data_IF_746052327332
#
_entry.id   IF_746052327332
#
_cell.length_a   1.000
_cell.length_b   1.000
_cell.length_c   1.000
_cell.angle_alpha   90.00
_cell.angle_beta   90.00
_cell.angle_gamma   90.00
#
_symmetry.space_group_name_H-M   'P 1'
#
loop_
_entity.id
_entity.type
_entity.pdbx_description
1 polymer ?
#
# COMPACT_ATOMS: atom_id res chain seq x y z
N UNK A 1 1.94 4.98 33.60
CA UNK A 1 2.77 4.16 34.39
C UNK A 1 4.14 3.70 34.14
N UNK A 2 5.31 4.31 34.68
CA UNK A 2 6.41 3.26 34.02
C UNK A 2 6.73 2.27 34.54
N UNK A 3 6.75 1.67 35.30
CA UNK A 3 6.58 -0.17 35.54
C UNK A 3 6.05 -1.02 34.90
N UNK A 4 5.24 -0.28 33.96
CA UNK A 4 4.01 -1.33 33.14
C UNK A 4 4.77 -2.45 32.40
N UNK A 5 4.48 -3.94 32.18
CA UNK A 5 4.96 -4.54 31.56
C UNK A 5 4.11 -6.08 31.68
N UNK A 6 3.29 -5.44 30.43
CA UNK A 6 2.29 -6.92 30.43
C UNK A 6 2.92 -7.81 29.21
N UNK A 7 2.04 -9.17 29.32
CA UNK A 7 2.49 -10.49 28.86
C UNK A 7 2.69 -10.01 26.94
N UNK A 8 3.31 -10.75 26.57
CA UNK A 8 3.20 -10.99 25.46
C UNK A 8 3.13 -12.09 24.58
N UNK A 9 2.22 -13.29 25.42
CA UNK A 9 1.64 -14.70 25.42
C UNK A 9 2.73 -15.37 25.05
N UNK A 10 3.97 -15.36 25.41
CA UNK A 10 5.19 -16.22 25.16
C UNK A 10 6.07 -15.46 23.59
N UNK A 11 5.09 -14.60 23.43
CA UNK A 11 6.18 -14.28 21.97
C UNK A 11 7.24 -13.06 22.60
N UNK A 12 7.55 -12.99 23.50
CA UNK A 12 8.79 -12.43 24.32
C UNK A 12 10.06 -12.61 23.53
N UNK A 13 10.74 -11.80 23.70
CA UNK A 13 12.29 -11.62 22.27
C UNK A 13 13.41 -10.86 23.84
N UNK A 14 14.57 -10.92 23.04
CA UNK A 14 15.58 -10.07 23.83
C UNK A 14 15.47 -8.86 23.49
N UNK A 15 14.43 -8.32 22.24
CA UNK A 15 14.49 -6.93 21.85
C UNK A 15 12.65 -6.38 22.01
N UNK A 16 11.97 -7.48 22.68
CA UNK A 16 10.62 -7.60 23.47
C UNK A 16 10.46 -7.81 24.61
N UNK A 17 10.77 -7.40 25.60
CA UNK A 17 10.04 -7.89 26.92
C UNK A 17 8.91 -8.47 27.45
N UNK A 18 8.51 -6.43 27.09
CA UNK A 18 6.63 -6.69 27.35
C UNK A 18 5.64 -6.00 25.74
N UNK A 19 4.67 -6.02 26.79
CA UNK A 19 3.50 -5.84 25.14
C UNK A 19 2.72 -4.91 25.92
N UNK A 20 2.52 -3.44 25.80
CA UNK A 20 1.51 -3.26 27.03
C UNK A 20 0.44 -2.52 26.09
N UNK A 21 0.72 -2.94 25.07
CA UNK A 21 -0.29 -2.49 24.08
C UNK A 21 -0.90 -3.55 22.66
N UNK A 22 -1.86 -3.45 22.52
CA UNK A 22 -2.26 -4.35 21.40
C UNK A 22 -1.48 -4.68 20.28
N UNK A 23 -0.63 -3.53 19.53
CA UNK A 23 -0.10 -3.29 18.12
C UNK A 23 1.56 -4.21 18.83
N UNK A 24 1.73 -3.75 20.02
CA UNK A 24 2.91 -4.34 20.63
C UNK A 24 2.78 -5.90 20.64
N UNK A 25 2.03 -6.73 21.23
CA UNK A 25 1.51 -8.23 20.95
C UNK A 25 1.68 -8.36 19.55
N UNK A 26 0.92 -7.82 18.68
CA UNK A 26 0.92 -8.06 17.67
C UNK A 26 2.62 -8.05 16.73
N UNK A 27 2.87 -6.90 16.87
CA UNK A 27 4.77 -7.13 16.82
C UNK A 27 5.43 -8.20 17.10
N UNK A 28 5.46 -8.52 18.38
CA UNK A 28 6.28 -9.96 19.05
C UNK A 28 5.61 -11.11 18.05
N UNK A 29 4.33 -11.34 18.13
CA UNK A 29 3.86 -12.68 17.52
C UNK A 29 4.16 -12.66 15.86
N UNK A 30 4.60 -11.51 15.04
CA UNK A 30 5.04 -11.07 13.87
C UNK A 30 6.15 -11.56 13.85
N UNK A 31 7.08 -11.07 14.52
CA UNK A 31 8.93 -11.52 14.73
C UNK A 31 8.93 -13.02 14.96
N UNK A 32 7.76 -13.66 15.89
CA UNK A 32 7.99 -15.01 15.80
C UNK A 32 8.08 -15.89 14.66
N UNK A 33 6.56 -14.98 13.42
CA UNK A 33 5.95 -15.66 12.67
C UNK A 33 4.97 -16.64 12.99
N UNK A 34 4.32 -15.65 14.28
CA UNK A 34 2.98 -16.02 14.63
C UNK A 34 1.74 -15.93 14.16
N UNK A 35 0.95 -16.52 14.26
CA UNK A 35 -0.35 -16.13 13.82
C UNK A 35 -1.18 -15.56 14.33
N UNK A 36 -1.70 -14.26 14.56
CA UNK A 36 -2.79 -13.25 15.48
C UNK A 36 -4.43 -13.67 14.72
N UNK A 37 -4.59 -14.75 15.36
CA UNK A 37 -6.32 -15.21 15.25
C UNK A 37 -7.46 -14.42 16.03
N UNK A 38 -6.68 -14.23 17.03
CA UNK A 38 -8.38 -13.76 17.69
C UNK A 38 -7.69 -12.57 18.89
N UNK A 39 -7.95 -11.01 18.39
CA UNK A 39 -7.71 -10.66 19.36
C UNK A 39 -8.39 -10.13 20.33
N UNK A 40 -9.66 -11.40 21.08
CA UNK A 40 -10.19 -11.07 21.28
C UNK A 40 -9.64 -11.88 22.89
N UNK A 41 -8.74 -12.61 22.21
CA UNK A 41 -8.03 -13.87 23.50
C UNK A 41 -7.13 -12.36 23.90
N UNK A 42 -6.61 -11.41 23.86
CA UNK A 42 -5.57 -10.46 24.25
C UNK A 42 -5.88 -9.29 24.69
N UNK A 43 -5.70 -8.95 26.33
CA UNK A 43 -5.75 -8.47 27.12
C UNK A 43 -5.50 -6.92 26.69
N UNK A 44 -4.99 -6.47 26.28
CA UNK A 44 -4.88 -5.54 25.24
C UNK A 44 -5.50 -4.85 24.10
N UNK A 45 -6.16 -5.56 23.57
CA UNK A 45 -6.51 -5.61 21.76
C UNK A 45 -8.31 -5.44 22.66
N UNK A 46 -8.42 -6.18 23.75
CA UNK A 46 -9.68 -5.91 24.23
C UNK A 46 -10.06 -4.08 24.95
N UNK A 47 -8.89 -4.09 25.60
CA UNK A 47 -9.37 -2.87 26.92
C UNK A 47 -8.79 -2.03 25.58
N UNK A 48 -8.40 -1.57 24.35
CA UNK A 48 -8.23 -1.01 23.25
C UNK A 48 -9.55 -0.85 22.39
N UNK A 49 -10.71 -2.25 22.70
CA UNK A 49 -11.91 -1.94 21.60
C UNK A 49 -11.20 -2.46 20.22
N UNK A 50 -9.85 -3.02 19.92
CA UNK A 50 -9.39 -3.61 18.69
C UNK A 50 -10.53 -4.09 17.20
N UNK A 51 -11.55 -5.20 18.08
CA UNK A 51 -12.49 -6.08 17.45
C UNK A 51 -13.80 -4.90 16.73
N UNK A 52 -13.91 -4.23 17.91
CA UNK A 52 -14.57 -3.13 18.03
C UNK A 52 -14.61 -2.33 16.79
N UNK A 53 -13.08 -1.62 16.83
CA UNK A 53 -12.58 -0.91 15.52
C UNK A 53 -12.62 -1.13 14.36
N UNK A 54 -12.17 -2.07 14.06
CA UNK A 54 -12.01 -3.49 13.08
C UNK A 54 -13.28 -3.37 12.58
N UNK A 55 -14.43 -3.41 13.09
CA UNK A 55 -16.08 -3.88 12.88
C UNK A 55 -16.63 -2.29 12.46
N UNK A 56 -16.15 -1.32 13.10
CA UNK A 56 -16.25 -0.05 12.63
C UNK A 56 -15.68 0.46 11.45
N UNK A 57 -14.63 0.16 11.22
CA UNK A 57 -13.97 0.18 9.67
C UNK A 57 -13.91 -0.42 8.82
N UNK A 58 -14.80 -1.63 8.58
CA UNK A 58 -15.24 -2.69 7.72
C UNK A 58 -16.12 -1.96 6.59
N UNK A 59 -16.72 -1.07 6.58
CA UNK A 59 -17.43 -0.55 5.64
C UNK A 59 -17.10 0.96 5.25
N UNK A 60 -15.80 1.37 5.54
CA UNK A 60 -14.70 2.32 5.41
C UNK A 60 -14.13 2.30 4.36
N UNK A 61 -14.01 3.68 3.63
CA UNK A 61 -12.69 3.94 2.17
C UNK A 61 -11.54 4.58 2.36
N UNK A 62 -10.63 4.69 2.37
CA UNK A 62 -9.70 5.34 2.29
C UNK A 62 -9.60 6.51 1.17
N UNK A 63 -8.93 8.14 1.28
CA UNK A 63 -8.92 8.59 0.63
C UNK A 63 -7.32 8.91 0.69
N UNK A 64 -6.34 8.68 -0.01
CA UNK A 64 -5.37 9.15 -0.03
C UNK A 64 -4.84 10.07 -1.01
N UNK A 65 -3.78 10.82 -0.54
CA UNK A 65 -3.27 12.29 -1.45
C UNK A 65 -2.01 12.42 -1.30
N UNK A 66 -1.29 12.75 -1.81
CA UNK A 66 -0.04 13.49 -1.47
C UNK A 66 1.08 13.53 -2.75
N UNK A 67 2.14 13.50 -2.21
CA UNK A 67 3.39 13.51 -3.19
C UNK A 67 4.71 12.22 -2.88
N UNK A 68 4.99 11.60 -3.49
CA UNK A 68 6.19 10.79 -3.65
C UNK A 68 7.16 10.84 -4.10
N UNK A 69 8.37 11.63 -3.65
CA UNK A 69 9.79 11.51 -3.96
C UNK A 69 10.47 10.09 -4.42
N UNK A 70 10.68 9.48 -5.79
CA UNK A 70 11.13 8.21 -6.27
C UNK A 70 12.72 8.69 -6.64
N UNK A 71 13.16 7.40 -7.14
CA UNK A 71 14.45 7.63 -7.89
C UNK A 71 13.57 7.54 -9.18
N UNK A 72 14.06 8.16 -10.70
CA UNK A 72 14.12 7.69 -11.80
C UNK A 72 14.61 6.76 -12.34
N UNK A 73 13.86 5.62 -11.93
CA UNK A 73 14.17 4.38 -12.09
C UNK A 73 13.34 3.48 -12.02
N UNK A 74 13.06 2.31 -13.02
CA UNK A 74 11.95 1.35 -12.53
C UNK A 74 11.73 0.82 -11.72
N UNK A 75 10.26 0.77 -10.95
CA UNK A 75 10.00 0.91 -9.20
C UNK A 75 7.93 0.65 -9.58
N UNK A 76 8.05 0.07 -8.19
CA UNK A 76 6.74 -0.07 -8.21
C UNK A 76 5.97 0.12 -6.52
N UNK A 77 5.15 1.60 -6.70
CA UNK A 77 4.38 1.88 -5.27
C UNK A 77 3.07 1.05 -5.74
N UNK A 78 2.65 0.51 -5.01
CA UNK A 78 0.98 -0.32 -4.43
C UNK A 78 0.34 0.70 -3.07
N UNK A 79 -0.93 0.09 -3.27
CA UNK A 79 -2.02 -0.13 -1.90
C UNK A 79 -2.49 -1.34 -1.92
N UNK A 80 -2.17 -2.27 -0.80
CA UNK A 80 -2.46 -3.04 -0.43
C UNK A 80 -3.25 -2.77 1.08
N UNK A 81 -4.15 -3.75 1.56
CA UNK A 81 -4.34 -4.11 3.15
C UNK A 81 -3.42 -4.10 3.78
N UNK A 82 -3.77 -4.16 5.13
CA UNK A 82 -2.73 -4.34 6.14
C UNK A 82 -1.52 -3.46 6.43
N UNK A 83 -0.73 -3.50 7.81
CA UNK A 83 0.10 -2.60 7.36
C UNK A 83 1.38 -3.33 7.27
N UNK A 84 2.26 -2.18 6.28
CA UNK A 84 3.16 -2.69 5.70
C UNK A 84 4.33 -2.49 6.60
N UNK A 85 5.66 -3.46 6.19
CA UNK A 85 6.93 -3.57 6.85
C UNK A 85 7.85 -4.17 5.70
N UNK A 86 8.95 -3.35 5.79
CA UNK A 86 10.16 -4.15 5.65
C UNK A 86 10.85 -5.20 6.49
N UNK A 87 11.26 -6.40 5.47
CA UNK A 87 11.71 -7.71 6.04
C UNK A 87 12.50 -8.04 4.77
N UNK A 88 13.65 -8.18 5.04
CA UNK A 88 14.80 -8.33 4.06
C UNK A 88 15.02 -7.85 3.04
N UNK A 89 15.21 -6.33 3.06
CA UNK A 89 14.80 -5.43 2.09
C UNK A 89 13.69 -5.58 0.57
N UNK A 90 12.11 -6.37 1.25
CA UNK A 90 11.36 -6.74 0.44
C UNK A 90 9.84 -6.00 1.37
N UNK A 91 9.12 -5.11 0.94
CA UNK A 91 7.56 -4.94 0.93
C UNK A 91 6.88 -5.65 1.23
N UNK A 92 6.64 -6.22 3.02
CA UNK A 92 5.67 -7.24 2.83
C UNK A 92 4.13 -6.21 3.57
N UNK A 93 3.02 -7.02 3.66
CA UNK A 93 1.98 -6.35 4.11
C UNK A 93 1.12 -7.28 5.16
N UNK A 94 1.31 -7.62 6.51
CA UNK A 94 0.54 -8.22 7.59
C UNK A 94 -0.99 -8.13 6.86
N UNK A 95 -1.54 -9.53 6.50
CA UNK A 95 -3.35 -9.65 6.07
C UNK A 95 -3.78 -10.44 7.14
N UNK A 96 -2.86 -10.81 8.00
CA UNK A 96 -3.58 -11.82 9.38
C UNK A 96 -4.99 -11.00 9.94
N UNK A 97 -5.21 -9.75 9.88
CA UNK A 97 -6.26 -9.48 10.70
C UNK A 97 -7.10 -8.62 9.71
N UNK A 98 -7.37 -9.27 8.22
CA UNK A 98 -7.91 -7.84 7.46
C UNK A 98 -8.83 -9.60 7.03
N UNK A 99 -8.83 -11.29 6.68
CA UNK A 99 -9.51 -11.62 6.53
C UNK A 99 -9.36 -11.75 4.71
N UNK A 100 -8.66 -12.08 3.99
CA UNK A 100 -8.45 -11.89 2.54
C UNK A 100 -9.65 -12.27 1.63
N UNK A 101 -10.49 -13.28 2.41
CA UNK A 101 -11.69 -13.46 1.35
C UNK A 101 -12.69 -11.94 1.26
N UNK A 102 -12.42 -10.86 1.84
CA UNK A 102 -13.77 -9.75 1.48
C UNK A 102 -13.25 -8.48 1.88
N UNK A 103 -12.10 -8.09 1.23
CA UNK A 103 -11.77 -7.12 0.68
C UNK A 103 -12.04 -6.57 -0.85
N UNK A 104 -12.57 -5.56 -0.32
CA UNK A 104 -13.07 -4.84 -1.91
C UNK A 104 -11.93 -3.57 -2.01
N UNK A 105 -11.54 -3.95 -4.02
CA UNK A 105 -10.32 -2.98 -3.70
C UNK A 105 -10.96 -2.46 -5.14
N UNK A 106 -12.09 -1.58 -4.94
CA UNK A 106 -12.88 -0.51 -5.83
C UNK A 106 -12.20 0.33 -5.25
N UNK A 107 -11.85 1.10 -6.39
CA UNK A 107 -11.27 2.68 -6.54
C UNK A 107 -11.49 3.65 -7.33
N UNK A 108 -11.35 5.11 -7.18
CA UNK A 108 -10.95 6.02 -7.97
C UNK A 108 -10.34 6.52 -7.99
N UNK A 109 -9.08 7.02 -9.48
CA UNK A 109 -8.15 7.51 -9.17
C UNK A 109 -8.64 8.65 -9.66
N UNK A 110 -8.31 10.04 -8.77
CA UNK A 110 -8.76 11.14 -8.88
C UNK A 110 -8.05 11.67 -9.70
N UNK A 111 -6.24 11.54 -9.52
CA UNK A 111 -5.57 12.06 -10.11
C UNK A 111 -4.39 11.67 -9.81
N UNK A 112 -3.43 10.91 -11.20
CA UNK A 112 -2.23 10.93 -10.64
C UNK A 112 -1.43 11.22 -12.18
N UNK A 113 -0.16 12.07 -11.58
CA UNK A 113 0.82 12.49 -12.61
C UNK A 113 2.40 12.02 -12.07
N UNK A 114 3.51 12.42 -13.16
CA UNK A 114 4.46 12.28 -12.74
C UNK A 114 5.57 13.65 -12.93
N UNK A 115 6.07 14.36 -11.74
CA UNK A 115 6.44 15.74 -11.99
C UNK A 115 5.47 16.92 -12.00
N UNK A 116 5.61 18.32 -12.52
CA UNK A 116 5.36 19.35 -12.64
C UNK A 116 4.19 19.19 -13.51
N UNK A 117 2.81 19.79 -13.28
CA UNK A 117 1.93 20.01 -14.47
C UNK A 117 2.25 21.52 -15.02
N UNK A 118 1.53 21.18 -16.39
CA UNK A 118 2.29 22.54 -16.97
C UNK A 118 0.26 22.37 -17.79
N UNK A 119 0.15 23.52 -18.55
CA UNK A 119 -1.57 24.18 -19.49
C UNK A 119 -1.10 22.89 -20.42
N UNK A 120 -2.54 22.24 -20.08
CA UNK A 120 -2.92 21.02 -21.26
C UNK A 120 -2.36 19.78 -20.64
N UNK A 121 -1.42 19.24 -20.17
CA UNK A 121 -1.21 18.29 -19.79
C UNK A 121 -2.65 17.11 -19.68
N UNK A 122 -2.82 16.16 -19.99
CA UNK A 122 -3.93 15.05 -19.83
C UNK A 122 -3.28 13.56 -19.27
N UNK A 123 -3.10 13.28 -17.99
CA UNK A 123 -2.77 12.22 -17.67
C UNK A 123 -3.46 10.89 -17.59
N UNK A 124 -3.54 10.24 -18.41
CA UNK A 124 -4.03 8.85 -18.51
C UNK A 124 -5.15 8.23 -18.00
N UNK A 125 -4.85 8.10 -16.35
CA UNK A 125 -5.49 7.61 -15.11
C UNK A 125 -6.46 9.13 -14.59
N UNK A 126 -6.55 10.41 -14.62
CA UNK A 126 -7.07 10.96 -13.83
C UNK A 126 -8.59 10.58 -14.65
N UNK A 127 -9.37 10.57 -13.00
CA UNK A 127 -10.70 10.48 -13.13
C UNK A 127 -11.15 8.51 -13.49
N UNK A 128 -10.21 7.99 -13.20
CA UNK A 128 -10.57 6.71 -13.87
C UNK A 128 -11.15 5.71 -12.62
N UNK A 129 -12.09 5.35 -12.65
CA UNK A 129 -13.21 4.87 -11.84
C UNK A 129 -13.06 2.86 -12.13
N UNK A 130 -12.74 2.18 -11.28
CA UNK A 130 -12.53 0.71 -11.49
C UNK A 130 -13.43 -0.09 -10.26
N UNK A 131 -14.47 -0.47 -10.50
CA UNK A 131 -15.03 -1.58 -9.84
C UNK A 131 -14.70 -2.97 -9.56
N UNK A 132 -14.30 -3.56 -9.02
CA UNK A 132 -13.85 -4.96 -7.88
C UNK A 132 -14.99 -5.87 -8.46
N UNK A 133 -15.09 -6.41 -9.30
CA UNK A 133 -15.83 -7.86 -9.54
C UNK A 133 -15.87 -8.60 -8.53
N UNK A 134 -15.06 -8.83 -8.29
CA UNK A 134 -14.83 -9.98 -7.08
C UNK A 134 -13.94 -9.46 -5.93
N UNK A 135 -14.22 -10.09 -4.39
CA UNK A 135 -13.12 -9.63 -3.36
C UNK A 135 -11.35 -10.44 -3.68
N UNK A 136 -10.71 -9.36 -3.43
CA UNK A 136 -8.94 -9.82 -3.61
C UNK A 136 -8.57 -9.42 -5.00
N UNK A 137 -8.76 -8.50 -5.64
CA UNK A 137 -8.94 -8.29 -6.73
C UNK A 137 -7.28 -7.58 -6.60
N UNK A 138 -6.68 -7.90 -7.69
CA UNK A 138 -4.96 -6.85 -7.92
C UNK A 138 -5.51 -6.69 -9.06
N UNK A 139 -5.31 -4.72 -9.02
CA UNK A 139 -5.06 -4.38 -10.02
C UNK A 139 -3.94 -3.69 -10.54
N UNK A 140 -2.88 -3.76 -11.32
CA UNK A 140 -2.05 -2.88 -12.04
C UNK A 140 -1.47 -2.20 -13.17
N UNK A 141 -1.00 -1.66 -12.96
CA UNK A 141 -1.44 -0.06 -13.86
C UNK A 141 0.41 -0.12 -13.91
N UNK A 142 0.74 -0.73 -15.27
CA UNK A 142 2.22 -0.41 -16.12
C UNK A 142 2.15 1.28 -16.67
N UNK A 143 3.07 1.92 -16.03
CA UNK A 143 3.16 3.27 -16.18
C UNK A 143 4.51 3.17 -17.29
N UNK A 144 4.16 4.39 -18.21
CA UNK A 144 5.93 4.14 -19.13
C UNK A 144 6.01 5.71 -19.22
N UNK A 145 6.67 5.98 -18.14
CA UNK A 145 7.28 7.75 -17.72
C UNK A 145 7.98 7.90 -19.05
N UNK A 146 7.67 9.60 -19.51
CA UNK A 146 8.36 9.88 -20.59
C UNK A 146 8.95 11.50 -20.15
N UNK A 147 10.30 11.44 -20.09
CA UNK A 147 10.69 13.08 -20.11
C UNK A 147 10.25 14.01 -20.79
N UNK A 148 9.78 15.35 -20.61
CA UNK A 148 8.89 16.24 -21.03
C UNK A 148 9.40 17.64 -20.91
N UNK A 149 10.12 18.12 -21.83
CA UNK A 149 10.27 19.91 -21.58
C UNK A 149 9.18 20.47 -22.41
N UNK A 150 8.13 21.48 -21.55
CA UNK A 150 7.46 22.62 -22.09
C UNK A 150 8.00 23.81 -21.63
N UNK A 151 7.81 24.59 -23.09
CA UNK A 151 8.47 26.24 -22.70
C UNK A 151 7.15 27.01 -23.07
N UNK A 152 6.91 27.86 -22.22
CA UNK A 152 6.31 28.89 -21.83
C UNK A 152 6.09 30.41 -23.55
N UNK A 153 5.08 30.71 -23.28
CA UNK A 153 5.06 31.66 -24.32
C UNK A 153 6.22 32.89 -23.61
N UNK A 154 6.23 33.17 -22.05
CA UNK A 154 7.41 33.65 -21.63
C UNK A 154 8.61 33.34 -21.46
N UNK A 155 9.08 32.24 -21.73
CA UNK A 155 10.00 31.60 -21.88
C UNK A 155 10.70 30.60 -20.53
N UNK A 156 9.74 30.41 -20.03
CA UNK A 156 9.48 29.63 -18.41
C UNK A 156 9.91 28.33 -19.59
N UNK A 157 10.56 27.44 -18.90
CA UNK A 157 11.47 26.14 -19.17
C UNK A 157 10.75 25.14 -18.12
N UNK A 158 9.59 24.27 -18.01
CA UNK A 158 9.44 23.40 -17.60
C UNK A 158 9.86 21.72 -17.40
N UNK A 159 10.42 22.07 -16.98
CA UNK A 159 11.01 19.88 -17.32
C UNK A 159 10.25 18.91 -16.42
N UNK A 160 9.37 18.37 -16.57
CA UNK A 160 8.40 17.36 -16.18
C UNK A 160 8.38 16.12 -17.23
N UNK A 161 6.52 15.39 -16.61
CA UNK A 161 6.76 14.48 -17.48
C UNK A 161 5.76 14.05 -17.91
N UNK A 162 5.30 13.03 -19.29
CA UNK A 162 3.68 12.62 -19.58
C UNK A 162 3.98 11.36 -19.24
N UNK A 163 3.33 10.52 -19.13
CA UNK A 163 3.32 9.17 -19.28
C UNK A 163 1.94 8.48 -20.27
N UNK A 164 2.39 7.31 -20.37
CA UNK A 164 1.15 5.81 -21.20
C UNK A 164 0.78 4.85 -20.51
N UNK A 165 -0.08 4.15 -19.78
CA UNK A 165 -1.00 2.92 -19.26
C UNK A 165 -1.01 2.12 -19.72
N UNK A 166 -0.72 0.87 -19.58
CA UNK A 166 -1.40 -0.35 -19.91
C UNK A 166 -2.19 -1.04 -18.48
N UNK A 167 -3.40 -1.53 -18.57
CA UNK A 167 -4.18 -1.81 -17.17
C UNK A 167 -4.36 -3.38 -17.29
N UNK A 168 -4.02 -3.81 -16.35
CA UNK A 168 -4.29 -5.55 -16.02
C UNK A 168 -4.95 -5.51 -14.53
N UNK A 169 -5.65 -6.62 -14.07
CA UNK A 169 -6.44 -7.22 -13.43
C UNK A 169 -6.43 -8.25 -13.26
N UNK A 170 -6.39 -9.27 -12.20
CA UNK A 170 -6.81 -10.77 -11.52
C UNK A 170 -7.25 -11.17 -10.31
N UNK A 171 -7.66 -11.63 -10.03
CA UNK A 171 -7.78 -12.36 -8.66
C UNK A 171 -6.73 -12.69 -8.07
N UNK A 172 -6.52 -12.44 -6.61
CA UNK A 172 -5.41 -12.59 -6.10
C UNK A 172 -6.14 -13.91 -5.04
N UNK A 173 -5.70 -15.38 -5.64
CA UNK A 173 -5.37 -16.36 -5.13
C UNK A 173 -4.46 -17.18 -4.32
N UNK A 174 -4.09 -16.11 -3.29
CA UNK A 174 -3.42 -16.57 -2.22
C UNK A 174 -2.34 -16.26 -1.34
N UNK A 175 -2.65 -16.47 0.18
CA UNK A 175 -1.44 -16.18 1.44
C UNK A 175 0.24 -16.46 0.82
N UNK A 176 0.39 -17.57 -0.17
CA UNK A 176 1.56 -18.06 -0.20
C UNK A 176 2.16 -18.23 -2.02
N UNK A 177 3.12 -17.78 -2.35
CA UNK A 177 3.53 -17.94 -3.43
C UNK A 177 3.26 -17.12 -4.84
N UNK A 178 3.77 -17.36 -5.89
CA UNK A 178 3.36 -16.92 -7.11
C UNK A 178 2.19 -16.11 -7.67
N UNK A 179 1.47 -15.68 -6.90
CA UNK A 179 0.09 -15.58 -7.52
C UNK A 179 -0.24 -13.71 -6.76
N UNK A 180 0.65 -13.19 -6.14
CA UNK A 180 0.46 -11.81 -5.74
C UNK A 180 -0.50 -11.45 -4.64
N UNK A 181 -0.08 -10.67 -4.41
CA UNK A 181 -1.67 -9.63 -3.25
C UNK A 181 -3.03 -9.02 -3.80
N UNK A 182 -3.93 -9.21 -3.56
CA UNK A 182 -4.87 -8.48 -3.58
C UNK A 182 -4.44 -6.56 -3.02
N UNK A 183 -4.74 -5.57 -4.41
CA UNK A 183 -4.32 -4.31 -3.93
C UNK A 183 -4.30 -3.49 -5.45
N UNK A 184 -3.82 -2.50 -5.06
CA UNK A 184 -3.47 -1.68 -6.44
C UNK A 184 -2.39 -1.34 -6.69
N UNK A 185 -1.62 -1.73 -7.68
CA UNK A 185 -0.02 -1.66 -7.98
C UNK A 185 0.02 -0.65 -9.06
N UNK A 186 1.18 0.55 -9.24
CA UNK A 186 1.43 1.35 -10.21
C UNK A 186 3.40 0.92 -10.49
N UNK A 187 3.46 0.21 -11.45
CA UNK A 187 4.24 -0.32 -11.97
C UNK A 187 4.74 0.78 -13.15
N UNK A 188 5.74 1.68 -12.46
CA UNK A 188 6.43 2.63 -13.09
C UNK A 188 8.03 2.38 -13.92
N UNK A 189 8.40 3.01 -15.00
CA UNK A 189 9.88 2.76 -15.28
C UNK A 189 9.68 4.05 -16.37
N UNK A 190 10.74 4.72 -16.22
CA UNK A 190 11.38 5.68 -17.05
C UNK A 190 11.95 5.57 -18.44
N UNK A 191 11.02 5.50 -19.62
CA UNK A 191 11.88 5.67 -21.03
C UNK A 191 13.11 6.91 -21.23
N UNK A 192 14.44 5.98 -21.14
CA UNK A 192 15.48 6.62 -21.39
C UNK A 192 15.30 6.99 -22.79
N UNK A 193 15.89 8.07 -23.39
CA UNK A 193 16.46 8.51 -24.52
C UNK A 193 17.62 7.84 -24.56
N UNK A 194 17.43 6.78 -25.69
CA UNK A 194 18.91 5.95 -26.06
C UNK A 194 19.95 7.33 -26.36
N UNK A 195 21.08 7.19 -26.00
CA UNK A 195 22.19 7.78 -26.05
C UNK A 195 22.42 7.22 -27.22
N UNK A 196 22.60 7.73 -28.16
CA UNK A 196 23.22 7.57 -29.94
C UNK A 196 24.41 8.48 -30.01
#
# INVERSE_FOLDING_TARGET
DADRCESCYGAESEDIRCCNTCDDVREAYRRRGWAFKNPDTIEQCKREGFSQKMQEQKNEGCQVYGFLEVNKVAGNFHFAPGKSFQQSHVHVHDLQSFGLDNINMTHYIKHLSFGRDYPGIVNPLDGTDVTAQQASMMFQYFVKVVPTVYMKVDGEVVRTNQFSVTRHEKIANGLIGDQGLPGVFVLYDTCHPEEN
#
